data_IF_661230536698
#
_entry.id   IF_661230536698
#
_cell.length_a   1.000
_cell.length_b   1.000
_cell.length_c   1.000
_cell.angle_alpha   90.00
_cell.angle_beta   90.00
_cell.angle_gamma   90.00
#
_symmetry.space_group_name_H-M   'P 1'
#
loop_
_entity.id
_entity.type
_entity.pdbx_description
1 polymer ?
#
# COMPACT_ATOMS: atom_id res chain seq x y z
N UNK A 1 34.56 -11.06 11.50
CA UNK A 1 33.93 -11.36 12.31
C UNK A 1 32.71 -10.52 12.65
N UNK A 2 31.37 -10.99 11.84
CA UNK A 2 30.49 -9.42 12.19
C UNK A 2 29.73 -10.29 13.22
N UNK A 3 28.79 -9.09 14.38
CA UNK A 3 28.00 -10.23 15.18
C UNK A 3 26.54 -9.64 15.08
N UNK A 4 25.75 -10.67 15.14
CA UNK A 4 24.30 -10.64 14.88
C UNK A 4 23.75 -10.91 16.16
N UNK A 5 22.73 -9.55 16.47
CA UNK A 5 22.43 -9.36 17.20
C UNK A 5 20.88 -9.57 17.09
N UNK A 6 20.41 -10.75 17.33
CA UNK A 6 18.69 -11.33 17.47
C UNK A 6 18.38 -10.68 18.89
N UNK A 7 17.37 -9.86 18.26
CA UNK A 7 16.52 -9.30 19.41
C UNK A 7 15.15 -10.70 19.79
N UNK A 8 15.26 -12.04 20.30
CA UNK A 8 14.29 -12.60 20.91
C UNK A 8 13.56 -11.46 22.16
N UNK A 9 12.42 -11.18 21.43
CA UNK A 9 11.33 -10.92 22.73
C UNK A 9 10.51 -11.75 22.83
N UNK A 10 10.10 -12.01 23.94
CA UNK A 10 9.51 -13.45 24.42
C UNK A 10 8.03 -13.86 24.05
N UNK A 11 7.36 -14.67 23.29
CA UNK A 11 6.04 -14.52 23.21
C UNK A 11 5.21 -14.66 24.23
N UNK A 12 4.20 -14.23 24.33
CA UNK A 12 3.02 -14.17 25.54
C UNK A 12 2.33 -15.50 24.14
N UNK A 13 1.82 -16.07 25.09
CA UNK A 13 0.95 -17.56 24.54
C UNK A 13 0.11 -16.91 23.93
N UNK A 14 -0.22 -17.01 22.52
CA UNK A 14 -1.58 -17.32 21.80
C UNK A 14 -1.56 -16.74 20.55
N UNK A 15 -0.01 -15.64 20.59
CA UNK A 15 0.07 -15.34 18.77
C UNK A 15 1.25 -16.17 18.47
N UNK A 16 0.47 -17.23 17.11
CA UNK A 16 1.72 -18.08 16.07
C UNK A 16 2.47 -16.48 15.68
N UNK A 17 3.97 -16.86 16.07
CA UNK A 17 4.89 -15.97 15.36
C UNK A 17 4.60 -16.32 14.01
N UNK A 18 3.99 -15.74 13.20
CA UNK A 18 4.09 -15.88 11.72
C UNK A 18 5.23 -14.80 11.50
N UNK A 19 6.16 -15.15 10.64
CA UNK A 19 7.37 -14.66 10.58
C UNK A 19 6.91 -13.27 9.59
N UNK A 20 7.44 -11.80 10.02
CA UNK A 20 7.35 -10.99 9.02
C UNK A 20 7.69 -11.09 7.95
N UNK A 21 6.62 -11.25 6.69
CA UNK A 21 7.23 -11.30 5.45
C UNK A 21 7.69 -10.30 5.16
N UNK A 22 8.87 -10.59 4.50
CA UNK A 22 9.99 -9.36 4.38
C UNK A 22 9.37 -8.96 2.73
N UNK A 23 8.99 -8.22 2.61
CA UNK A 23 8.81 -7.39 1.72
C UNK A 23 9.88 -6.69 0.68
N UNK A 24 9.97 -8.36 0.00
CA UNK A 24 11.55 -8.18 -0.63
C UNK A 24 11.10 -7.00 -2.07
N UNK A 25 12.07 -6.37 -2.45
CA UNK A 25 12.25 -4.94 -3.08
C UNK A 25 11.70 -5.42 -4.18
N UNK A 26 12.23 -6.41 -5.12
CA UNK A 26 12.43 -7.26 -6.10
C UNK A 26 10.92 -7.40 -6.73
N UNK A 27 9.68 -7.68 -5.82
CA UNK A 27 8.29 -7.92 -6.23
C UNK A 27 7.90 -7.04 -6.27
N UNK A 28 8.54 -5.77 -5.99
CA UNK A 28 7.15 -3.80 -6.14
C UNK A 28 7.22 -3.71 -7.81
N UNK A 29 8.70 -4.14 -8.31
CA UNK A 29 8.49 -3.77 -9.45
C UNK A 29 7.17 -3.60 -10.49
N UNK A 30 6.63 -5.00 -10.48
CA UNK A 30 5.88 -5.44 -10.78
C UNK A 30 4.31 -4.72 -10.83
N UNK A 31 4.32 -4.14 -10.25
CA UNK A 31 3.16 -3.30 -9.56
C UNK A 31 2.79 -1.98 -10.21
N UNK A 32 4.88 -1.43 -10.94
CA UNK A 32 4.48 -0.16 -11.65
C UNK A 32 3.65 -0.58 -12.41
N UNK A 33 2.62 0.97 -12.91
CA UNK A 33 1.23 0.80 -13.92
C UNK A 33 -0.07 -0.07 -13.37
N UNK A 34 -0.09 -0.78 -12.49
CA UNK A 34 -0.63 -1.23 -11.56
C UNK A 34 -1.87 0.18 -10.85
N UNK A 35 -2.12 -0.68 -9.57
CA UNK A 35 -3.20 0.07 -8.88
C UNK A 35 -2.82 -0.08 -7.74
N UNK A 36 -3.16 1.29 -6.25
CA UNK A 36 -3.17 0.98 -5.64
C UNK A 36 -4.13 1.39 -4.53
N UNK A 37 -5.21 0.67 -3.85
CA UNK A 37 -6.24 1.41 -2.63
C UNK A 37 -5.22 1.60 -1.37
N UNK A 38 -5.42 2.62 -1.52
CA UNK A 38 -5.31 3.01 0.35
C UNK A 38 -7.06 3.31 1.23
N UNK A 39 -6.92 2.56 1.96
CA UNK A 39 -8.44 2.42 2.65
C UNK A 39 -8.20 2.84 4.60
N UNK A 40 -8.76 3.52 4.95
CA UNK A 40 -9.09 3.90 6.40
C UNK A 40 -10.62 3.74 6.96
N UNK A 41 -11.05 4.34 8.06
CA UNK A 41 -12.43 4.03 8.45
C UNK A 41 -13.45 4.60 7.89
N UNK A 42 -12.86 6.28 7.41
CA UNK A 42 -13.61 7.55 7.08
C UNK A 42 -13.02 7.79 5.37
N UNK A 43 -12.15 7.28 4.77
CA UNK A 43 -11.37 7.49 3.51
C UNK A 43 -10.59 6.30 3.14
N UNK A 44 -11.18 6.47 1.38
CA UNK A 44 -10.86 5.85 0.59
C UNK A 44 -9.86 6.55 -0.35
N UNK A 45 -8.63 6.13 -0.87
CA UNK A 45 -8.18 6.28 -2.12
C UNK A 45 -7.57 5.32 -2.86
N UNK A 46 -8.08 5.45 -4.54
CA UNK A 46 -7.36 4.51 -5.49
C UNK A 46 -6.73 5.80 -6.87
N UNK A 47 -5.28 4.99 -6.78
CA UNK A 47 -4.38 5.60 -7.84
C UNK A 47 -3.16 4.63 -8.56
N UNK A 48 -3.10 4.95 -9.78
CA UNK A 48 -1.87 4.21 -10.53
C UNK A 48 -0.24 4.49 -10.22
N UNK A 49 -0.11 3.36 -10.06
CA UNK A 49 1.58 3.63 -9.38
C UNK A 49 2.48 4.04 -10.26
N UNK A 50 2.74 5.04 -10.20
CA UNK A 50 3.71 5.26 -11.37
C UNK A 50 5.48 4.70 -11.12
N UNK A 51 5.48 5.15 -9.84
CA UNK A 51 7.08 4.50 -8.92
C UNK A 51 6.66 4.02 -7.31
N UNK A 52 6.77 2.47 -7.44
CA UNK A 52 6.76 2.36 -5.66
C UNK A 52 8.51 1.61 -5.39
N UNK A 53 8.89 2.43 -4.50
CA UNK A 53 10.39 1.57 -3.68
C UNK A 53 10.17 1.58 -2.02
N UNK A 54 10.59 0.27 -1.86
CA UNK A 54 11.15 0.13 -0.25
C UNK A 54 12.58 1.60 0.13
N UNK A 55 12.44 2.37 1.02
CA UNK A 55 13.60 3.08 1.44
C UNK A 55 13.85 2.39 3.02
N UNK A 56 14.88 2.51 3.58
CA UNK A 56 15.42 1.73 4.48
C UNK A 56 15.16 0.67 5.17
N UNK A 57 15.90 0.00 6.15
CA UNK A 57 15.37 -1.05 6.52
C UNK A 57 15.34 -1.34 8.20
N UNK A 58 14.95 -2.62 8.68
CA UNK A 58 14.06 -2.68 9.97
C UNK A 58 12.28 -1.67 10.29
N UNK A 59 13.01 -1.59 11.67
CA UNK A 59 12.02 -0.71 12.16
C UNK A 59 11.69 0.93 11.44
N UNK A 60 12.66 1.20 10.58
CA UNK A 60 12.73 2.06 9.71
C UNK A 60 12.31 2.37 8.04
N UNK A 61 12.18 1.26 8.30
CA UNK A 61 11.92 0.58 6.48
C UNK A 61 10.51 1.72 6.37
N UNK A 62 10.21 2.20 5.28
CA UNK A 62 9.31 2.91 4.53
C UNK A 62 8.99 2.40 3.11
N UNK A 63 7.46 2.41 2.59
CA UNK A 63 7.26 1.85 1.44
C UNK A 63 6.87 3.34 0.57
N UNK A 64 7.40 3.68 -0.16
CA UNK A 64 6.95 5.06 -0.70
C UNK A 64 6.47 5.04 -2.29
N UNK A 65 5.63 5.06 -2.77
CA UNK A 65 4.80 5.17 -3.46
C UNK A 65 4.57 6.66 -4.08
N UNK A 66 5.03 6.88 -5.28
CA UNK A 66 4.56 7.89 -6.32
C UNK A 66 3.31 7.28 -7.35
N UNK A 67 2.47 8.01 -7.50
CA UNK A 67 1.19 8.15 -8.10
C UNK A 67 1.54 8.77 -9.79
N UNK A 68 0.86 7.98 -10.96
CA UNK A 68 0.42 8.91 -11.97
C UNK A 68 -0.59 9.96 -11.82
N UNK A 69 -1.57 9.22 -11.21
CA UNK A 69 -2.76 9.54 -10.85
C UNK A 69 -3.21 9.30 -9.60
N UNK A 70 -4.25 10.04 -8.28
CA UNK A 70 -4.87 9.73 -6.96
C UNK A 70 -6.13 10.26 -6.82
N UNK A 71 -6.91 9.60 -6.50
CA UNK A 71 -8.41 9.95 -6.40
C UNK A 71 -8.94 9.43 -5.08
N UNK A 72 -9.20 10.86 -4.47
CA UNK A 72 -10.41 10.45 -3.51
C UNK A 72 -11.82 9.75 -3.42
N UNK A 73 -12.43 8.85 -2.93
CA UNK A 73 -13.72 8.64 -2.76
C UNK A 73 -14.64 9.70 -1.44
N UNK A 74 -15.33 10.05 -2.45
CA UNK A 74 -16.32 11.14 -1.68
C UNK A 74 -17.42 10.26 -0.80
N UNK A 75 -17.81 10.26 0.07
CA UNK A 75 -18.89 9.84 0.49
C UNK A 75 -18.57 8.03 1.05
N UNK A 76 -17.51 7.84 1.46
CA UNK A 76 -17.05 6.99 2.24
C UNK A 76 -17.26 7.32 3.40
N UNK A 77 -17.73 6.05 4.40
CA UNK A 77 -17.64 4.65 5.02
C UNK A 77 -18.51 3.88 3.68
N UNK A 78 -19.42 4.54 3.46
CA UNK A 78 -20.47 4.00 2.18
C UNK A 78 -19.95 3.81 0.66
N UNK A 79 -20.36 3.03 -0.52
CA UNK A 79 -19.84 2.85 -1.28
C UNK A 79 -19.63 4.58 -2.12
N UNK A 80 -18.22 4.79 -2.64
CA UNK A 80 -18.11 6.17 -2.99
C UNK A 80 -18.83 6.87 -3.73
N UNK A 81 -19.93 8.28 -3.60
CA UNK A 81 -20.81 9.07 -4.51
C UNK A 81 -20.09 9.22 -5.70
N UNK A 82 -18.73 9.79 -5.31
CA UNK A 82 -17.58 9.82 -6.99
C UNK A 82 -16.19 10.19 -6.45
N UNK A 83 -15.41 10.35 -7.69
CA UNK A 83 -13.91 10.03 -7.27
C UNK A 83 -13.57 11.39 -7.98
N UNK A 84 -12.77 11.93 -7.03
CA UNK A 84 -11.86 13.36 -7.16
C UNK A 84 -10.53 13.51 -7.65
N UNK A 85 -10.29 13.78 -8.08
CA UNK A 85 -8.51 13.70 -8.76
C UNK A 85 -8.15 14.42 -6.66
N UNK A 86 -6.57 13.95 -6.51
CA UNK A 86 -5.86 14.38 -5.50
C UNK A 86 -4.98 15.06 -6.00
N UNK A 87 -4.12 16.38 -4.99
CA UNK A 87 -2.65 16.98 -6.11
C UNK A 87 -1.71 16.35 -5.39
N UNK A 88 -2.01 15.65 -4.17
CA UNK A 88 -0.68 15.32 -3.79
C UNK A 88 -0.52 13.46 -3.86
N UNK A 89 0.79 13.20 -4.72
CA UNK A 89 0.73 12.38 -5.64
C UNK A 89 1.45 11.03 -4.90
N UNK A 90 2.54 12.06 -3.60
CA UNK A 90 3.65 10.96 -2.73
C UNK A 90 2.95 10.37 -1.70
N UNK A 91 2.70 8.71 -1.80
CA UNK A 91 2.74 8.70 -0.49
C UNK A 91 3.06 7.19 0.09
N UNK A 92 3.54 7.68 1.46
CA UNK A 92 4.29 6.92 2.45
C UNK A 92 3.71 6.08 3.14
N UNK A 93 4.27 4.71 3.46
CA UNK A 93 3.47 3.39 4.24
C UNK A 93 4.78 3.13 5.02
N UNK A 94 4.91 3.75 6.24
CA UNK A 94 5.67 3.10 7.58
C UNK A 94 5.47 1.29 7.69
N UNK A 95 6.43 0.86 7.26
CA UNK A 95 6.66 -0.60 7.06
C UNK A 95 6.74 -1.19 8.71
N UNK A 96 7.12 -0.63 9.97
CA UNK A 96 8.04 -0.90 10.94
C UNK A 96 6.51 -1.08 11.76
N UNK A 97 5.61 -1.08 11.80
CA UNK A 97 4.27 -1.07 12.23
C UNK A 97 2.92 -1.87 11.24
N UNK A 98 3.63 -2.39 10.16
CA UNK A 98 2.58 -3.07 8.93
C UNK A 98 2.77 -4.46 8.98
N UNK A 99 1.43 -4.78 9.17
CA UNK A 99 1.72 -6.57 8.25
C UNK A 99 1.48 -6.44 7.21
N UNK A 100 2.54 -7.38 6.41
CA UNK A 100 2.20 -7.67 4.97
C UNK A 100 1.55 -8.93 5.25
N UNK A 101 1.08 -8.85 4.32
CA UNK A 101 -0.27 -10.29 3.70
C UNK A 101 0.11 -10.64 2.10
N UNK A 102 0.68 -11.79 1.53
CA UNK A 102 0.52 -12.28 0.28
C UNK A 102 -0.45 -12.82 -0.04
N UNK A 103 -1.63 -12.41 -0.97
CA UNK A 103 -2.83 -12.70 -1.03
C UNK A 103 -2.97 -13.88 -1.90
N UNK A 104 -2.24 -13.67 -3.00
CA UNK A 104 -1.64 -15.12 -4.14
C UNK A 104 -2.62 -13.73 -5.16
N UNK A 105 -2.03 -14.52 -6.35
CA UNK A 105 -2.74 -14.17 -7.65
C UNK A 105 -2.08 -12.75 -7.79
N UNK A 106 -0.99 -12.62 -7.15
CA UNK A 106 0.18 -11.15 -7.61
C UNK A 106 -0.09 -10.41 -6.74
N UNK A 107 -1.29 -10.43 -5.41
CA UNK A 107 -1.61 -9.02 -5.08
C UNK A 107 -1.04 -8.69 -3.57
N UNK A 108 -0.64 -7.67 -3.12
CA UNK A 108 0.23 -7.95 -1.87
C UNK A 108 -1.19 -6.99 -1.13
N UNK A 109 -1.45 -7.21 0.52
CA UNK A 109 -2.50 -6.29 1.03
C UNK A 109 -1.01 -6.03 2.15
N UNK A 110 -1.24 -4.67 3.04
CA UNK A 110 -0.14 -4.12 3.81
C UNK A 110 -1.52 -3.55 4.63
N UNK A 111 -1.60 -4.39 5.99
CA UNK A 111 -1.94 -3.62 7.48
C UNK A 111 -0.84 -2.97 8.17
N UNK A 112 -1.58 -1.23 8.01
CA UNK A 112 -1.23 -0.51 8.98
C UNK A 112 -1.72 -1.03 10.70
N UNK A 113 -1.11 -1.55 11.62
CA UNK A 113 -1.70 -1.96 12.17
C UNK A 113 -1.38 -0.76 13.41
N UNK A 114 -0.95 0.41 13.47
CA UNK A 114 -1.33 1.59 13.65
C UNK A 114 -2.40 2.72 12.66
N UNK A 115 -3.39 3.05 13.22
CA UNK A 115 -4.38 3.96 12.24
C UNK A 115 -4.76 3.19 11.33
N UNK A 116 -5.04 2.02 11.76
CA UNK A 116 -6.28 0.81 11.10
C UNK A 116 -6.12 0.86 9.24
N UNK A 117 -5.32 1.70 8.77
CA UNK A 117 -4.90 1.81 7.29
C UNK A 117 -5.14 0.34 6.74
N UNK A 118 -5.82 -0.04 5.48
CA UNK A 118 -5.51 -0.78 4.54
C UNK A 118 -5.06 -0.55 2.91
N UNK A 119 -3.63 -0.86 2.90
CA UNK A 119 -3.18 -0.89 1.67
C UNK A 119 -3.29 -2.52 1.00
N UNK A 120 -3.76 -2.11 -0.38
CA UNK A 120 -3.85 -3.23 -1.19
C UNK A 120 -3.43 -2.88 -2.64
N UNK A 121 -2.20 -3.66 -3.18
CA UNK A 121 -1.83 -3.37 -4.55
C UNK A 121 -1.90 -4.39 -5.64
N UNK A 122 -2.38 -4.25 -6.54
CA UNK A 122 -3.33 -4.46 -7.86
C UNK A 122 -2.12 -4.60 -9.05
N UNK A 123 -1.78 -5.79 -9.54
CA UNK A 123 -0.79 -5.75 -11.04
C UNK A 123 -1.19 -4.67 -11.93
N UNK A 124 -0.58 -4.60 -13.11
CA UNK A 124 -1.27 -3.87 -14.72
C UNK A 124 -2.27 -4.81 -14.68
N UNK A 125 -3.32 -4.40 -14.84
CA UNK A 125 -4.23 -4.71 -15.82
C UNK A 125 -6.05 -5.15 -14.59
N UNK A 126 -5.64 -5.61 -13.81
CA UNK A 126 -6.24 -5.45 -12.28
C UNK A 126 -6.90 -4.18 -12.04
N UNK A 127 -7.78 -3.68 -13.06
CA UNK A 127 -8.53 -2.10 -13.05
C UNK A 127 -9.69 -2.10 -11.54
N UNK A 128 -9.00 -1.72 -10.93
CA UNK A 128 -10.65 -1.34 -9.31
C UNK A 128 -10.98 -0.20 -10.17
N UNK A 129 -10.18 0.66 -10.45
CA UNK A 129 -10.65 2.49 -10.68
C UNK A 129 -10.14 2.57 -11.71
N UNK A 130 -11.77 2.72 -12.94
CA UNK A 130 -11.09 3.33 -14.32
C UNK A 130 -10.86 5.01 -14.41
N UNK A 131 -9.90 5.07 -14.68
CA UNK A 131 -9.59 6.31 -14.61
C UNK A 131 -10.88 7.65 -15.22
N UNK A 132 -11.54 7.07 -16.38
CA UNK A 132 -12.29 7.90 -16.81
C UNK A 132 -13.29 8.31 -15.99
N UNK A 133 -13.81 7.98 -14.84
CA UNK A 133 -14.61 7.91 -14.23
C UNK A 133 -14.54 8.87 -12.91
N UNK A 134 -12.87 9.36 -12.65
CA UNK A 134 -12.20 9.96 -12.07
C UNK A 134 -12.59 11.78 -12.09
N UNK A 135 -13.68 12.61 -11.51
CA UNK A 135 -13.69 14.09 -11.64
C UNK A 135 -12.07 14.78 -11.90
N UNK A 136 -12.01 15.51 -13.02
CA UNK A 136 -10.78 16.11 -13.11
C UNK A 136 -9.71 15.88 -13.41
N UNK A 137 -10.01 14.71 -14.17
CA UNK A 137 -8.57 13.70 -14.37
C UNK A 137 -8.43 14.08 -15.60
N UNK A 138 -6.97 14.37 -15.72
CA UNK A 138 -6.32 15.16 -16.90
C UNK A 138 -5.41 13.85 -17.68
N UNK A 139 -5.50 12.94 -18.48
CA UNK A 139 -4.82 11.65 -19.36
C UNK A 139 -3.56 12.42 -19.84
N UNK A 140 -2.40 11.87 -19.84
CA UNK A 140 -1.17 12.44 -20.72
C UNK A 140 -1.58 11.75 -22.15
N UNK A 141 -1.44 12.30 -23.61
CA UNK A 141 -1.65 11.59 -24.53
C UNK A 141 -1.16 10.40 -24.93
#
# INVERSE_FOLDING_TARGET
>A
MALLIVLVMNPTKGAKNMPAIVLQTDGLQDYIRGQLEIRGDTEIYRGEIEEIRKYGEGEFADLVVQFKWLAKGQGFPTPPVRWVIESDLLYRIPLSTARVDDVGDGRITILSLEGGMLYRLFLPGDVILDPKKVEGLVLPE
#
